data_IF_827018084267
#
_entry.id   IF_827018084267
#
_cell.length_a   1.000
_cell.length_b   1.000
_cell.length_c   1.000
_cell.angle_alpha   90.00
_cell.angle_beta   90.00
_cell.angle_gamma   90.00
#
_symmetry.space_group_name_H-M   'P 1'
#
loop_
_entity.id
_entity.type
_entity.pdbx_description
1 polymer ?
#
# COMPACT_ATOMS: atom_id res chain seq x y z
N UNK A 1 -17.42 1.74 18.71
CA UNK A 1 -17.68 2.11 17.65
C UNK A 1 -17.03 1.11 16.29
N UNK A 2 -17.49 0.65 15.59
CA UNK A 2 -17.57 -0.17 14.08
C UNK A 2 -17.76 0.94 12.65
N UNK A 3 -16.76 1.20 11.86
CA UNK A 3 -16.99 1.82 11.01
C UNK A 3 -16.57 1.15 9.72
N UNK A 4 -17.26 1.35 8.39
CA UNK A 4 -16.56 0.63 7.42
C UNK A 4 -16.44 1.79 6.52
N UNK A 5 -15.00 1.72 5.22
CA UNK A 5 -14.17 2.50 5.17
C UNK A 5 -14.40 1.94 3.62
N UNK A 6 -14.37 2.53 2.87
CA UNK A 6 -14.19 2.30 1.25
C UNK A 6 -13.17 3.56 0.50
N UNK A 7 -12.44 3.63 -1.11
CA UNK A 7 -11.60 4.41 -1.31
C UNK A 7 -10.98 3.83 -2.22
N UNK A 8 -10.37 4.89 -3.44
CA UNK A 8 -9.46 4.36 -4.17
C UNK A 8 -8.14 5.66 -4.12
N UNK A 9 -7.02 4.87 -4.51
CA UNK A 9 -5.81 5.59 -4.42
C UNK A 9 -5.51 5.44 -5.53
N UNK A 10 -4.58 6.67 -6.83
CA UNK A 10 -3.98 6.34 -7.47
C UNK A 10 -1.89 6.60 -7.01
N UNK A 11 -1.58 5.50 -7.25
CA UNK A 11 -0.28 5.69 -6.65
C UNK A 11 0.90 5.73 -7.99
N UNK A 12 2.01 6.61 -7.68
CA UNK A 12 2.52 7.19 -8.82
C UNK A 12 4.38 6.65 -8.22
N UNK A 13 4.40 5.70 -9.64
CA UNK A 13 6.01 5.00 -8.99
C UNK A 13 7.02 5.61 -9.64
N UNK A 14 8.03 6.40 -8.71
CA UNK A 14 8.89 7.52 -9.07
C UNK A 14 10.39 6.11 -9.66
N UNK A 15 10.84 5.39 -8.92
CA UNK A 15 11.42 4.80 -8.91
C UNK A 15 12.09 3.37 -8.06
N UNK A 16 12.36 2.59 -8.65
CA UNK A 16 13.30 1.31 -7.79
C UNK A 16 14.86 0.82 -7.77
N UNK A 17 15.04 0.93 -6.55
CA UNK A 17 16.94 0.69 -6.37
C UNK A 17 17.11 -0.72 -6.05
N UNK A 18 17.30 -1.78 -6.55
CA UNK A 18 17.72 -3.12 -6.02
C UNK A 18 19.13 -2.68 -5.89
N UNK A 19 19.15 -3.10 -4.59
CA UNK A 19 20.88 -3.05 -4.13
C UNK A 19 21.04 -4.49 -3.82
N UNK A 20 22.02 -5.34 -4.57
CA UNK A 20 22.46 -6.10 -4.33
C UNK A 20 23.40 -6.13 -3.16
N UNK A 21 23.22 -6.99 -1.79
CA UNK A 21 24.03 -6.68 -0.90
C UNK A 21 25.83 -7.77 -0.61
N UNK A 22 25.35 -8.61 -1.54
CA UNK A 22 26.22 -9.93 -1.57
C UNK A 22 27.43 -9.51 -2.94
N UNK A 23 27.42 -7.96 -3.52
CA UNK A 23 28.33 -8.37 -4.33
C UNK A 23 28.80 -9.02 -5.33
N UNK A 24 27.79 -10.05 -5.50
CA UNK A 24 27.55 -11.07 -7.18
C UNK A 24 27.57 -10.46 -8.64
N UNK A 25 26.57 -9.42 -7.91
CA UNK A 25 25.44 -8.35 -9.36
C UNK A 25 25.46 -7.29 -8.94
N UNK A 26 25.59 -6.55 -10.42
CA UNK A 26 25.63 -5.08 -10.71
C UNK A 26 24.26 -4.45 -10.29
N UNK A 27 24.49 -3.43 -9.03
CA UNK A 27 23.30 -2.53 -8.32
C UNK A 27 22.46 -2.17 -9.61
N UNK A 28 21.62 -2.59 -10.43
CA UNK A 28 20.68 -2.23 -10.82
C UNK A 28 19.63 -1.47 -10.99
N UNK A 29 19.71 0.26 -10.98
CA UNK A 29 18.92 0.89 -10.48
C UNK A 29 18.26 1.75 -12.11
N UNK A 30 16.60 0.46 -12.04
CA UNK A 30 16.10 0.94 -12.83
C UNK A 30 15.03 1.99 -12.28
N UNK A 31 15.14 3.42 -13.63
CA UNK A 31 14.31 4.69 -13.28
C UNK A 31 13.17 4.35 -13.50
N UNK A 32 11.76 5.31 -13.15
CA UNK A 32 11.08 4.90 -14.30
C UNK A 32 11.32 5.31 -16.04
N UNK A 33 10.47 4.23 -16.14
CA UNK A 33 11.44 4.53 -17.69
C UNK A 33 11.05 3.32 -18.78
N UNK A 34 11.00 2.94 -19.84
CA UNK A 34 10.93 1.67 -20.61
C UNK A 34 11.83 0.57 -20.21
N UNK A 35 12.64 0.49 -19.47
CA UNK A 35 13.05 -0.69 -18.65
C UNK A 35 12.89 -1.13 -17.31
N UNK A 36 12.19 -0.04 -16.78
CA UNK A 36 11.23 -0.72 -15.66
C UNK A 36 9.77 -1.57 -15.73
N UNK A 37 9.84 -2.51 -15.33
CA UNK A 37 8.66 -3.70 -15.69
C UNK A 37 7.65 -3.16 -14.87
N UNK A 38 7.27 -1.89 -14.06
CA UNK A 38 6.65 -1.32 -13.20
C UNK A 38 5.94 -0.42 -14.06
N UNK A 39 4.31 -0.12 -13.75
CA UNK A 39 4.05 0.90 -14.75
C UNK A 39 4.25 2.56 -13.35
N UNK A 40 4.28 3.64 -14.37
CA UNK A 40 4.27 4.87 -13.65
C UNK A 40 3.23 5.16 -12.70
N UNK A 41 1.98 4.64 -13.46
CA UNK A 41 0.75 5.30 -12.46
C UNK A 41 0.03 3.49 -12.19
N UNK A 42 -0.96 3.75 -10.85
CA UNK A 42 -1.88 2.42 -10.71
C UNK A 42 -2.80 3.25 -9.93
N UNK A 43 -3.86 2.40 -10.37
CA UNK A 43 -5.23 2.74 -9.51
C UNK A 43 -5.47 1.86 -8.58
N UNK A 44 -5.95 1.05 -7.60
CA UNK A 44 -5.99 0.76 -6.75
C UNK A 44 -7.51 1.46 -5.65
N UNK A 45 -8.21 -0.25 -5.81
CA UNK A 45 -9.84 0.29 -4.96
C UNK A 45 -9.08 -0.59 -3.42
N UNK A 46 -9.55 0.10 -2.36
CA UNK A 46 -9.58 0.06 -1.39
C UNK A 46 -10.69 -0.17 -0.33
N UNK A 47 -11.16 -1.21 0.70
CA UNK A 47 -12.07 -1.51 1.41
C UNK A 47 -11.67 -1.86 2.95
N UNK A 48 -12.29 -1.57 4.02
CA UNK A 48 -11.60 -2.18 5.35
C UNK A 48 -12.96 -1.40 6.34
N UNK A 49 -12.68 -2.48 7.46
CA UNK A 49 -13.36 -1.75 8.88
C UNK A 49 -12.67 -1.21 9.94
N UNK A 50 -12.72 -1.03 10.41
CA UNK A 50 -12.20 -0.16 11.97
C UNK A 50 -13.29 -0.32 12.97
N UNK A 51 -12.54 -1.04 14.02
CA UNK A 51 -12.81 -1.54 15.50
C UNK A 51 -12.47 -0.38 16.52
N UNK A 52 -12.70 1.00 16.58
CA UNK A 52 -12.33 1.99 17.83
C UNK A 52 -13.03 1.56 19.53
N UNK A 53 -11.77 1.60 19.95
CA UNK A 53 -12.30 1.37 21.58
C UNK A 53 -11.92 2.74 22.48
N UNK A 54 -12.13 3.29 22.78
CA UNK A 54 -12.10 4.67 23.86
C UNK A 54 -12.08 4.17 25.24
N UNK A 55 -10.70 4.34 25.63
CA UNK A 55 -10.11 4.06 27.07
C UNK A 55 -10.18 5.29 27.74
N UNK A 56 -10.76 5.51 28.88
CA UNK A 56 -10.61 6.64 29.61
C UNK A 56 -11.26 8.24 28.99
N UNK A 57 -10.74 9.24 28.92
CA UNK A 57 -11.33 10.34 28.50
C UNK A 57 -10.49 10.70 27.50
N UNK A 58 -9.03 10.73 27.38
CA UNK A 58 -7.70 11.00 26.35
C UNK A 58 -7.62 9.95 25.60
N UNK A 59 -7.66 8.56 25.62
CA UNK A 59 -7.23 7.82 24.83
C UNK A 59 -8.47 6.95 23.81
N UNK A 60 -7.97 6.50 22.89
CA UNK A 60 -8.16 5.63 21.78
C UNK A 60 -7.65 4.86 21.12
N UNK A 61 -7.57 3.52 21.02
CA UNK A 61 -7.17 2.49 20.05
C UNK A 61 -8.25 2.09 19.13
N UNK A 62 -7.38 1.91 17.61
CA UNK A 62 -8.61 1.55 16.59
C UNK A 62 -7.30 0.15 15.63
N UNK A 63 -8.31 -0.56 15.55
CA UNK A 63 -7.87 -1.72 15.19
C UNK A 63 -8.61 -1.58 13.33
N UNK A 64 -7.52 -1.53 12.35
CA UNK A 64 -8.21 -1.49 10.92
C UNK A 64 -7.75 -2.42 10.21
N UNK A 65 -8.73 -3.80 9.59
CA UNK A 65 -8.22 -4.61 8.87
C UNK A 65 -8.96 -4.55 7.74
N UNK A 66 -8.16 -4.09 6.81
CA UNK A 66 -8.52 -4.27 5.38
C UNK A 66 -7.78 -4.52 3.90
N UNK A 67 -8.05 -4.63 2.82
CA UNK A 67 -7.70 -5.37 1.89
C UNK A 67 -7.62 -4.30 0.84
N UNK A 68 -6.73 -4.38 -0.32
CA UNK A 68 -6.45 -3.58 -1.42
C UNK A 68 -6.16 -4.11 -2.70
N UNK A 69 -7.05 -3.92 -3.90
CA UNK A 69 -6.95 -4.73 -5.08
C UNK A 69 -6.66 -3.54 -5.90
N UNK A 70 -5.23 -3.78 -6.64
CA UNK A 70 -5.10 -3.08 -7.95
C UNK A 70 -6.27 -3.38 -8.76
N UNK A 71 -6.67 -1.90 -9.74
CA UNK A 71 -8.13 -2.48 -10.64
C UNK A 71 -6.98 -2.29 -12.37
N UNK A 72 -5.91 -1.59 -11.94
CA UNK A 72 -5.12 -1.27 -13.20
C UNK A 72 -3.80 -2.56 -12.93
N UNK A 73 -3.14 -3.25 -14.17
CA UNK A 73 -1.98 -4.36 -13.56
C UNK A 73 -0.65 -3.37 -13.40
N UNK A 74 -0.44 -3.47 -12.43
CA UNK A 74 1.04 -2.90 -11.71
C UNK A 74 1.81 -2.64 -12.88
N UNK A 75 2.04 -3.99 -13.37
CA UNK A 75 3.22 -4.35 -14.46
C UNK A 75 2.64 -3.98 -15.91
N UNK A 76 3.93 -3.86 -16.71
CA UNK A 76 4.28 -3.37 -18.33
C UNK A 76 3.92 -4.69 -18.79
N UNK A 77 2.89 -4.53 -20.14
CA UNK A 77 2.89 -6.00 -21.04
C UNK A 77 3.86 -7.27 -21.17
N UNK A 78 3.68 -8.17 -20.96
CA UNK A 78 4.71 -8.95 -21.02
C UNK A 78 5.87 -9.12 -19.63
N UNK A 79 5.40 -8.91 -18.53
CA UNK A 79 6.24 -8.83 -17.59
C UNK A 79 5.44 -10.04 -16.44
N UNK A 80 4.31 -9.38 -15.67
CA UNK A 80 3.09 -10.09 -15.15
C UNK A 80 1.75 -9.64 -15.30
N UNK A 81 0.54 -10.78 -16.15
CA UNK A 81 -0.63 -9.94 -16.34
C UNK A 81 -1.74 -11.01 -14.85
N UNK A 82 -1.14 -9.57 -13.83
CA UNK A 82 -2.14 -10.03 -12.47
C UNK A 82 -2.30 -8.86 -11.89
N UNK A 83 -3.46 -8.85 -11.24
CA UNK A 83 -3.77 -7.39 -10.36
C UNK A 83 -3.48 -8.06 -8.95
N UNK A 84 -2.74 -7.57 -7.88
CA UNK A 84 -2.33 -8.32 -6.26
C UNK A 84 -3.66 -7.80 -5.49
N UNK A 85 -4.25 -8.78 -5.31
CA UNK A 85 -4.90 -8.42 -3.75
C UNK A 85 -3.59 -8.48 -2.61
N UNK A 86 -3.92 -7.24 -1.83
CA UNK A 86 -2.90 -7.04 -0.54
C UNK A 86 -4.04 -7.15 0.61
N UNK A 87 -4.23 -8.00 1.62
CA UNK A 87 -4.45 -7.66 2.99
C UNK A 87 -3.95 -6.88 3.73
N UNK A 88 -4.26 -6.09 4.44
CA UNK A 88 -3.80 -4.88 5.26
C UNK A 88 -4.41 -5.04 6.67
N UNK A 89 -2.92 -5.03 7.92
CA UNK A 89 -3.99 -4.65 9.42
C UNK A 89 -3.33 -3.70 10.17
N UNK A 90 -3.82 -2.45 10.39
CA UNK A 90 -3.32 -1.34 10.78
C UNK A 90 -4.14 -1.45 12.35
N UNK A 91 -3.21 -0.66 13.40
CA UNK A 91 -3.34 -0.22 14.62
C UNK A 91 -3.29 0.97 14.45
N UNK A 92 -4.13 1.55 15.50
CA UNK A 92 -3.93 3.29 15.64
C UNK A 92 -4.21 3.90 16.92
N UNK A 93 -3.49 4.52 17.11
CA UNK A 93 -3.41 5.14 18.53
C UNK A 93 -3.62 6.46 18.69
N UNK A 94 -4.85 7.06 19.46
CA UNK A 94 -4.70 8.43 19.41
C UNK A 94 -5.13 8.76 20.92
N UNK A 95 -4.18 10.15 21.03
CA UNK A 95 -4.54 10.95 22.24
C UNK A 95 -5.66 12.26 22.00
N UNK A 96 -6.08 12.58 22.47
CA UNK A 96 -7.28 13.06 22.89
C UNK A 96 -7.04 14.69 23.90
N UNK A 97 -6.48 15.65 23.28
CA UNK A 97 -6.29 16.94 24.33
C UNK A 97 -7.67 17.22 24.54
N UNK A 98 -7.78 17.53 25.84
CA UNK A 98 -8.87 18.55 26.21
C UNK A 98 -8.63 20.14 26.34
#
# INVERSE_FOLDING_TARGET
AVQINAGASTDFFIRNRVVDTSGQFASLTEGAGSNSPYRSVVLTGLIGTEFSYRFGKHYRLSFLPGMRYALTNPHKSGAVDTNPLRWDVGLRFRYILQ
#
